data_IF_035543968683
#
_entry.id   IF_035543968683
#
_cell.length_a   1.000
_cell.length_b   1.000
_cell.length_c   1.000
_cell.angle_alpha   90.00
_cell.angle_beta   90.00
_cell.angle_gamma   90.00
#
_symmetry.space_group_name_H-M   'P 1'
#
loop_
_entity.id
_entity.type
_entity.pdbx_description
1 polymer ?
#
# COMPACT_ATOMS: atom_id res chain seq x y z
N UNK A 1 -4.15 7.91 -23.82
CA UNK A 1 -5.44 8.65 -24.26
C UNK A 1 -5.77 9.69 -23.19
N UNK A 2 -5.91 11.02 -23.61
CA UNK A 2 -6.47 11.75 -22.36
C UNK A 2 -7.83 11.72 -22.46
N UNK A 3 -8.11 10.66 -21.41
CA UNK A 3 -9.41 10.15 -20.87
C UNK A 3 -10.48 11.31 -20.79
N UNK A 4 -9.79 12.46 -19.66
CA UNK A 4 -9.95 14.01 -19.78
C UNK A 4 -10.74 14.61 -21.07
N UNK A 5 -10.03 14.79 -22.13
CA UNK A 5 -10.46 15.34 -23.10
C UNK A 5 -11.55 14.54 -23.82
N UNK A 6 -11.49 13.15 -24.10
CA UNK A 6 -13.15 12.77 -24.40
C UNK A 6 -14.16 12.61 -23.88
N UNK A 7 -13.92 13.15 -22.53
CA UNK A 7 -15.04 13.31 -21.45
C UNK A 7 -15.66 14.57 -21.97
N UNK A 8 -14.86 15.69 -21.91
CA UNK A 8 -14.78 16.76 -22.01
C UNK A 8 -15.65 16.90 -23.90
N UNK A 9 -15.20 16.75 -24.51
CA UNK A 9 -15.92 16.74 -25.61
C UNK A 9 -17.41 16.07 -26.40
N UNK A 10 -17.32 14.72 -25.43
CA UNK A 10 -18.59 13.88 -25.67
C UNK A 10 -19.63 14.92 -24.42
N UNK A 11 -19.27 15.68 -23.21
CA UNK A 11 -20.46 16.34 -22.72
C UNK A 11 -20.70 17.43 -23.71
N UNK A 12 -19.61 17.64 -24.40
CA UNK A 12 -19.98 19.45 -24.93
C UNK A 12 -21.06 18.79 -26.17
N UNK A 13 -20.80 17.50 -26.74
CA UNK A 13 -21.71 17.11 -28.03
C UNK A 13 -22.78 16.68 -26.87
N UNK A 14 -22.81 16.17 -26.10
CA UNK A 14 -24.59 15.46 -25.93
C UNK A 14 -25.31 17.00 -25.69
N UNK A 15 -24.58 18.14 -24.78
CA UNK A 15 -24.69 19.29 -24.30
C UNK A 15 -25.60 20.20 -25.88
N UNK A 16 -24.74 20.07 -26.86
CA UNK A 16 -25.43 20.73 -28.20
C UNK A 16 -26.48 19.75 -29.06
N UNK A 17 -26.20 18.58 -29.12
CA UNK A 17 -27.67 17.40 -28.80
C UNK A 17 -28.60 18.38 -28.32
N UNK A 18 -28.47 18.44 -26.95
CA UNK A 18 -30.01 18.43 -25.86
C UNK A 18 -30.61 20.03 -26.68
N UNK A 19 -28.96 20.65 -26.73
CA UNK A 19 -30.10 22.19 -27.31
C UNK A 19 -30.22 22.80 -28.81
N UNK A 20 -29.96 21.57 -29.67
CA UNK A 20 -30.71 21.04 -31.31
C UNK A 20 -32.13 20.67 -31.06
N UNK A 21 -32.39 19.30 -29.81
CA UNK A 21 -33.79 18.71 -29.69
C UNK A 21 -34.50 20.10 -28.90
N UNK A 22 -34.29 20.96 -28.11
CA UNK A 22 -34.85 21.64 -27.48
C UNK A 22 -35.32 23.52 -28.80
N UNK A 23 -33.98 23.58 -29.68
CA UNK A 23 -34.92 24.42 -30.38
C UNK A 23 -35.72 23.74 -31.71
N UNK A 24 -35.31 22.67 -31.93
CA UNK A 24 -36.60 21.84 -32.50
C UNK A 24 -38.09 21.86 -32.33
N UNK A 25 -38.21 22.26 -30.59
CA UNK A 25 -39.74 22.79 -30.41
C UNK A 25 -39.76 24.16 -30.86
N UNK A 26 -38.95 25.38 -30.96
CA UNK A 26 -39.23 26.44 -31.59
C UNK A 26 -38.96 27.41 -32.72
N UNK A 27 -38.10 26.25 -33.23
CA UNK A 27 -38.39 26.62 -34.84
C UNK A 27 -38.91 25.96 -35.68
N UNK A 28 -39.88 26.22 -36.44
CA UNK A 28 -40.54 25.50 -37.42
C UNK A 28 -39.91 24.50 -38.23
N UNK A 29 -38.92 25.28 -38.97
CA UNK A 29 -37.84 24.53 -39.71
C UNK A 29 -37.15 23.38 -39.51
N UNK A 30 -36.59 23.40 -38.52
CA UNK A 30 -36.08 22.43 -37.77
C UNK A 30 -37.11 20.88 -37.19
N UNK A 31 -38.63 21.81 -37.18
CA UNK A 31 -39.67 20.47 -36.74
C UNK A 31 -39.99 19.52 -37.49
N UNK A 32 -39.21 19.67 -39.37
CA UNK A 32 -39.21 18.97 -39.78
C UNK A 32 -38.66 17.38 -40.23
N UNK A 33 -37.21 17.56 -38.85
CA UNK A 33 -36.28 17.08 -38.99
C UNK A 33 -36.28 16.33 -37.70
N UNK A 34 -37.43 16.41 -36.95
CA UNK A 34 -37.61 15.91 -35.07
C UNK A 34 -37.04 14.40 -35.20
N UNK A 35 -37.54 13.63 -35.72
CA UNK A 35 -37.60 12.60 -36.11
C UNK A 35 -36.17 11.62 -36.15
N UNK A 36 -35.54 11.96 -37.18
CA UNK A 36 -34.38 12.22 -37.28
C UNK A 36 -33.36 12.50 -35.96
N UNK A 37 -33.66 13.41 -35.81
CA UNK A 37 -32.84 14.41 -34.63
C UNK A 37 -32.88 13.46 -33.13
N UNK A 38 -34.74 13.70 -32.97
CA UNK A 38 -34.93 12.27 -31.99
C UNK A 38 -33.97 10.70 -31.86
N UNK A 39 -33.64 10.24 -33.36
CA UNK A 39 -33.13 8.95 -33.58
C UNK A 39 -31.92 9.36 -33.19
N UNK A 40 -30.99 10.20 -33.93
CA UNK A 40 -29.77 10.53 -33.70
C UNK A 40 -29.05 10.63 -31.96
N UNK A 41 -30.38 11.65 -31.39
CA UNK A 41 -30.09 11.87 -29.83
C UNK A 41 -30.13 10.29 -28.94
N UNK A 42 -30.91 9.46 -29.42
CA UNK A 42 -31.22 8.41 -28.68
C UNK A 42 -30.16 7.04 -28.97
N UNK A 43 -29.34 7.28 -30.59
CA UNK A 43 -28.29 6.39 -30.34
C UNK A 43 -27.16 6.94 -29.84
N UNK A 44 -26.85 8.23 -29.77
CA UNK A 44 -25.92 8.66 -29.08
C UNK A 44 -25.67 8.22 -27.78
N UNK A 45 -27.22 8.60 -27.18
CA UNK A 45 -27.11 7.94 -25.51
C UNK A 45 -26.73 6.28 -25.45
N UNK A 46 -26.88 5.49 -26.60
CA UNK A 46 -26.38 3.99 -26.27
C UNK A 46 -25.01 4.33 -26.82
N UNK A 47 -24.50 4.93 -27.50
CA UNK A 47 -23.20 4.68 -27.61
C UNK A 47 -22.20 5.21 -25.88
N UNK A 48 -23.14 6.42 -26.00
CA UNK A 48 -22.24 6.73 -24.47
C UNK A 48 -22.54 5.89 -23.19
N UNK A 49 -23.21 4.85 -23.15
CA UNK A 49 -24.23 4.13 -22.19
C UNK A 49 -23.02 3.22 -22.30
N UNK A 50 -22.72 2.41 -23.99
CA UNK A 50 -21.52 1.47 -24.06
C UNK A 50 -20.43 2.08 -23.84
N UNK A 51 -20.12 3.06 -23.80
CA UNK A 51 -18.77 3.82 -24.01
C UNK A 51 -18.61 3.63 -22.26
N UNK A 52 -19.67 4.20 -21.62
CA UNK A 52 -19.47 4.12 -19.99
C UNK A 52 -19.26 2.92 -19.97
N UNK A 53 -20.05 1.82 -20.03
CA UNK A 53 -19.66 0.95 -19.78
C UNK A 53 -18.66 0.32 -20.02
N UNK A 54 -17.85 0.21 -21.06
CA UNK A 54 -16.42 -0.06 -21.10
C UNK A 54 -15.88 0.36 -20.50
N UNK A 55 -15.58 1.38 -20.50
CA UNK A 55 -14.39 2.79 -19.54
C UNK A 55 -14.95 2.18 -17.98
N UNK A 56 -16.03 1.81 -17.27
CA UNK A 56 -16.20 1.37 -16.00
C UNK A 56 -15.81 -0.26 -15.93
N UNK A 57 -15.59 -0.82 -16.75
CA UNK A 57 -14.95 -2.65 -16.72
C UNK A 57 -13.66 -2.68 -17.25
N UNK A 58 -13.22 -1.47 -17.82
CA UNK A 58 -11.71 -1.12 -17.56
C UNK A 58 -11.23 -0.88 -16.21
N UNK A 59 -11.60 -0.14 -15.88
CA UNK A 59 -11.13 0.99 -14.71
C UNK A 59 -11.16 0.03 -13.12
N UNK A 60 -12.55 -0.79 -13.09
CA UNK A 60 -12.89 -1.57 -12.28
C UNK A 60 -11.50 -2.88 -12.15
N UNK A 61 -10.87 -3.40 -13.31
CA UNK A 61 -9.89 -4.06 -13.73
C UNK A 61 -8.69 -3.28 -13.07
N UNK A 62 -8.31 -2.27 -13.36
CA UNK A 62 -7.20 -1.26 -12.68
C UNK A 62 -7.22 -1.62 -11.58
N UNK A 63 -7.97 -1.13 -10.58
CA UNK A 63 -8.81 -0.72 -9.47
C UNK A 63 -8.19 -2.14 -8.73
N UNK A 64 -8.88 -3.35 -9.28
CA UNK A 64 -8.82 -4.50 -8.74
C UNK A 64 -7.59 -5.13 -8.92
N UNK A 65 -6.55 -4.64 -9.83
CA UNK A 65 -5.14 -4.97 -10.04
C UNK A 65 -3.96 -4.41 -9.15
N UNK A 66 -4.48 -2.83 -8.54
CA UNK A 66 -3.68 -1.53 -7.97
C UNK A 66 -4.26 -2.61 -6.29
N UNK A 67 -5.59 -2.89 -6.30
CA UNK A 67 -5.94 -3.62 -4.71
C UNK A 67 -4.82 -5.00 -4.36
N UNK A 68 -4.92 -5.71 -5.44
CA UNK A 68 -4.09 -6.67 -4.92
C UNK A 68 -2.58 -6.41 -5.16
N UNK A 69 -1.95 -5.53 -5.85
CA UNK A 69 -0.39 -4.97 -5.64
C UNK A 69 -0.77 -4.43 -3.82
N UNK A 70 -1.57 -3.76 -3.62
CA UNK A 70 -1.71 -2.77 -2.33
C UNK A 70 -1.95 -4.44 -1.08
N UNK A 71 -3.00 -5.23 -1.28
CA UNK A 71 -2.27 -6.23 -0.61
C UNK A 71 -1.50 -7.26 -0.51
N UNK A 72 -0.73 -7.51 -1.36
CA UNK A 72 0.66 -7.87 -1.40
C UNK A 72 1.56 -7.25 -0.78
N UNK A 73 1.77 -6.06 -1.05
CA UNK A 73 2.43 -5.07 0.40
C UNK A 73 2.08 -5.40 1.42
N UNK A 74 1.00 -5.33 1.75
CA UNK A 74 0.61 -4.98 3.10
C UNK A 74 1.15 -6.50 3.70
N UNK A 75 1.02 -7.96 3.00
CA UNK A 75 1.19 -9.34 3.13
C UNK A 75 3.03 -9.02 3.34
N UNK A 76 3.70 -8.46 2.70
CA UNK A 76 4.91 -8.16 2.78
C UNK A 76 5.48 -7.35 4.19
N UNK A 77 4.72 -6.47 4.40
CA UNK A 77 5.15 -5.41 5.84
C UNK A 77 4.52 -6.44 6.72
N UNK A 78 3.83 -7.34 7.36
CA UNK A 78 3.25 -7.82 8.03
C UNK A 78 4.23 -8.83 8.30
N UNK A 79 4.97 -9.64 8.00
CA UNK A 79 5.96 -10.85 7.53
C UNK A 79 6.93 -9.77 7.79
N UNK A 80 7.16 -8.62 7.54
CA UNK A 80 8.44 -7.75 7.93
C UNK A 80 8.29 -7.54 9.86
N UNK A 81 6.98 -7.20 9.76
CA UNK A 81 7.11 -6.77 11.20
C UNK A 81 7.40 -7.91 12.30
N UNK A 82 6.89 -8.90 11.52
CA UNK A 82 6.61 -10.16 12.57
C UNK A 82 8.35 -10.93 12.51
N UNK A 83 9.10 -10.88 11.58
CA UNK A 83 10.73 -10.85 11.51
C UNK A 83 11.15 -10.19 12.54
N UNK A 84 10.90 -8.64 12.54
CA UNK A 84 11.54 -7.60 13.51
C UNK A 84 11.09 -7.80 14.56
N UNK A 85 10.03 -8.26 15.26
CA UNK A 85 9.59 -8.87 16.36
C UNK A 85 10.43 -9.70 16.75
N UNK A 86 10.57 -10.73 16.33
CA UNK A 86 11.40 -11.75 16.41
C UNK A 86 12.80 -11.41 16.60
N UNK A 87 13.58 -10.79 15.80
CA UNK A 87 15.03 -9.93 16.32
C UNK A 87 14.99 -9.36 17.39
N UNK A 88 14.10 -8.65 17.99
CA UNK A 88 13.81 -7.56 19.20
C UNK A 88 14.06 -8.97 20.11
N UNK A 89 13.42 -9.83 19.61
CA UNK A 89 13.62 -11.00 21.61
C UNK A 89 14.58 -11.37 21.12
N UNK A 90 15.23 -12.02 19.99
CA UNK A 90 16.65 -12.66 20.29
C UNK A 90 17.72 -11.82 20.80
N UNK A 91 17.58 -10.16 20.47
CA UNK A 91 18.63 -9.50 20.76
C UNK A 91 18.37 -9.18 22.44
N UNK A 92 17.37 -8.99 22.64
CA UNK A 92 17.07 -9.23 24.08
C UNK A 92 17.84 -10.28 24.96
N UNK A 93 17.32 -11.02 24.41
CA UNK A 93 18.16 -12.46 25.10
C UNK A 93 19.58 -12.36 24.96
N UNK A 94 19.92 -12.17 24.05
CA UNK A 94 21.51 -12.03 23.62
C UNK A 94 22.15 -11.20 24.63
N UNK A 95 21.07 -10.05 25.01
CA UNK A 95 21.84 -8.89 26.29
C UNK A 95 21.76 -9.50 27.45
N UNK A 96 20.90 -10.17 27.76
CA UNK A 96 20.71 -10.53 29.12
C UNK A 96 21.64 -12.10 29.40
N UNK A 97 22.02 -12.70 28.65
CA UNK A 97 23.06 -13.57 28.57
C UNK A 97 24.39 -13.27 28.59
N UNK A 98 24.47 -11.65 27.52
CA UNK A 98 25.83 -11.06 27.83
C UNK A 98 25.87 -10.46 29.31
N UNK A 99 24.96 -10.07 29.56
CA UNK A 99 24.74 -9.34 31.26
C UNK A 99 25.54 -10.34 32.32
N UNK A 100 24.76 -11.71 32.24
CA UNK A 100 24.95 -13.04 32.78
C UNK A 100 26.39 -13.32 32.87
N UNK A 101 27.21 -13.59 31.71
CA UNK A 101 28.29 -13.99 31.41
C UNK A 101 29.30 -13.21 32.39
N UNK A 102 29.23 -11.73 31.96
CA UNK A 102 29.68 -10.49 32.92
C UNK A 102 29.80 -10.94 34.24
N UNK A 103 28.67 -10.96 34.66
CA UNK A 103 28.77 -11.46 35.90
C UNK A 103 29.22 -12.63 36.56
N UNK A 104 29.44 -13.08 35.49
CA UNK A 104 29.72 -14.76 35.87
C UNK A 104 31.05 -14.59 35.66
N UNK A 105 32.11 -13.78 35.13
CA UNK A 105 33.26 -13.53 34.56
C UNK A 105 33.69 -12.38 36.36
N UNK A 106 33.17 -11.40 36.26
CA UNK A 106 33.41 -10.72 37.66
C UNK A 106 33.61 -11.67 38.93
N UNK A 107 32.90 -12.72 39.14
CA UNK A 107 32.40 -13.65 39.59
C UNK A 107 33.92 -14.57 40.22
N UNK A 108 34.31 -15.05 38.80
CA UNK A 108 35.46 -16.11 38.56
C UNK A 108 37.02 -14.87 38.66
N UNK A 109 36.80 -13.73 38.56
CA UNK A 109 38.02 -13.12 39.03
C UNK A 109 38.17 -12.75 40.45
N UNK A 110 36.98 -12.65 41.16
CA UNK A 110 37.19 -12.30 42.31
C UNK A 110 37.78 -13.83 43.11
N UNK A 111 37.40 -14.93 42.56
CA UNK A 111 37.73 -16.35 43.26
C UNK A 111 39.16 -16.14 43.12
N UNK A 112 39.59 -15.98 41.44
CA UNK A 112 41.10 -16.35 41.19
C UNK A 112 41.96 -15.35 42.11
N UNK A 113 41.74 -14.19 42.57
CA UNK A 113 42.17 -12.97 43.32
C UNK A 113 42.48 -13.82 44.85
N UNK A 114 41.43 -14.81 45.11
CA UNK A 114 41.16 -15.16 46.40
C UNK A 114 41.99 -16.46 46.68
N UNK A 115 42.15 -16.77 45.66
CA UNK A 115 42.89 -18.35 45.01
C UNK A 115 44.64 -18.01 45.46
N UNK A 116 45.10 -17.04 44.43
CA UNK A 116 45.83 -16.42 44.56
C UNK A 116 46.63 -15.77 45.72
N UNK A 117 45.57 -14.98 46.56
CA UNK A 117 46.10 -14.51 47.97
C UNK A 117 46.23 -15.91 49.51
N UNK A 118 45.32 -16.73 49.11
CA UNK A 118 45.82 -18.09 50.07
C UNK A 118 47.14 -18.50 49.54
N UNK A 119 47.36 -18.90 47.94
CA UNK A 119 48.62 -19.42 47.34
C UNK A 119 49.71 -19.02 47.88
N UNK A 120 50.02 -17.26 48.51
CA UNK A 120 50.83 -16.51 48.61
C UNK A 120 51.09 -16.68 50.24
N UNK A 121 49.87 -16.56 50.89
CA UNK A 121 49.97 -17.07 52.01
C UNK A 121 50.43 -18.31 52.23
N UNK A 122 50.15 -19.37 51.72
CA UNK A 122 50.76 -20.93 52.03
C UNK A 122 52.13 -20.92 51.73
N UNK A 123 52.72 -20.06 50.78
CA UNK A 123 54.15 -20.06 50.00
C UNK A 123 54.87 -19.29 51.30
N UNK A 124 54.31 -18.21 51.90
CA UNK A 124 54.76 -17.37 52.75
C UNK A 124 55.31 -18.35 54.15
N UNK A 125 54.28 -19.17 54.61
CA UNK A 125 54.33 -20.21 55.49
C UNK A 125 55.55 -21.12 55.16
N UNK A 126 55.35 -21.19 53.96
CA UNK A 126 56.40 -22.93 53.90
C UNK A 126 58.06 -22.36 54.02
N UNK A 127 58.17 -21.15 53.63
CA UNK A 127 60.07 -20.49 54.28
C UNK A 127 59.97 -19.68 55.47
N UNK A 128 58.93 -19.83 56.07
CA UNK A 128 58.82 -19.71 57.51
C UNK A 128 59.71 -20.51 58.36
#
# INVERSE_FOLDING_TARGET
MNQSLIERGLMLLGALLILLFALGFVVPAIGAWQSEIRIMVVVGVVLYAAYSFWTQTKDAKDLAAKATEAAKWRHEAEQLRSTLNQLQNELREANDALKTAETAKKKAQTELKKAQEALEECQSTKEA
#
